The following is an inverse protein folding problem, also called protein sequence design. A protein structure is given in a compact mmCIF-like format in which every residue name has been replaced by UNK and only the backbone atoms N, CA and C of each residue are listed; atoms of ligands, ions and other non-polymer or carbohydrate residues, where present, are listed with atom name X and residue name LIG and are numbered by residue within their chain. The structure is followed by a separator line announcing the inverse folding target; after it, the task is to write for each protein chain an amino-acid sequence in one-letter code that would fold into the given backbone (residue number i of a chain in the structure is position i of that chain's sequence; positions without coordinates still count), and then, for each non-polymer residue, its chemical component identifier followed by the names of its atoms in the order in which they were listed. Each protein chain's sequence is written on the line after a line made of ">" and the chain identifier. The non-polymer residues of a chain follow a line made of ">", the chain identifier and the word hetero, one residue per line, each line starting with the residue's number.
data_IF_102033561998
#
_entry.id   IF_102033561998
#
_cell.length_a   1.000
_cell.length_b   1.000
_cell.length_c   1.000
_cell.angle_alpha   90.00
_cell.angle_beta   90.00
_cell.angle_gamma   90.00
#
_symmetry.space_group_name_H-M   'P 1'
#
loop_
_entity.id
_entity.type
_entity.pdbx_description
1 polymer ?
#
# COMPACT_ATOMS: atom_id res chain seq x y z
N UNK A 1 26.11 -16.58 60.88
CA UNK A 1 25.61 -15.95 60.20
C UNK A 1 26.28 -15.58 58.83
N UNK A 2 25.58 -16.17 57.61
CA UNK A 2 26.07 -14.77 56.48
C UNK A 2 25.06 -14.71 56.05
N UNK A 3 24.98 -13.15 55.85
CA UNK A 3 24.15 -12.42 54.52
C UNK A 3 23.69 -13.22 53.48
N UNK A 4 22.39 -13.47 53.05
CA UNK A 4 22.05 -14.15 52.05
C UNK A 4 21.89 -12.85 50.86
N UNK A 5 22.86 -12.87 49.38
CA UNK A 5 22.58 -12.05 48.53
C UNK A 5 21.37 -12.31 47.51
N UNK A 6 20.57 -11.74 47.66
CA UNK A 6 18.97 -12.05 46.78
C UNK A 6 20.04 -11.04 45.44
N UNK A 7 20.29 -11.72 44.39
CA UNK A 7 20.92 -11.31 43.22
C UNK A 7 19.14 -10.99 41.76
N UNK A 8 18.82 -9.61 42.19
CA UNK A 8 17.87 -9.34 41.50
C UNK A 8 18.43 -9.80 39.87
N UNK A 9 17.74 -10.51 39.02
CA UNK A 9 17.97 -10.68 37.67
C UNK A 9 17.14 -9.68 36.85
N UNK A 10 17.42 -8.68 36.43
CA UNK A 10 16.84 -7.21 35.86
C UNK A 10 16.19 -7.83 34.54
N UNK A 11 15.33 -8.58 34.26
CA UNK A 11 15.03 -9.26 32.95
C UNK A 11 14.90 -7.68 31.81
N UNK A 12 15.95 -8.25 30.72
CA UNK A 12 15.56 -6.63 30.25
C UNK A 12 14.46 -7.14 28.66
N UNK A 13 13.20 -6.69 28.61
CA UNK A 13 12.95 -7.47 27.28
C UNK A 13 13.08 -6.14 26.42
N UNK A 14 13.40 -7.02 25.24
CA UNK A 14 14.24 -5.89 24.10
C UNK A 14 12.73 -6.15 23.36
N UNK A 15 11.96 -5.04 23.72
CA UNK A 15 10.78 -5.17 22.50
C UNK A 15 11.38 -4.49 21.21
N UNK A 16 10.98 -5.57 19.85
CA UNK A 16 11.81 -5.78 18.59
C UNK A 16 10.52 -4.69 18.26
N UNK A 17 10.99 -3.35 17.80
CA UNK A 17 10.37 -2.27 17.57
C UNK A 17 10.44 -2.46 15.63
N UNK A 18 9.13 -2.83 15.34
CA UNK A 18 8.84 -3.62 14.16
C UNK A 18 8.82 -1.78 13.62
N UNK A 19 9.79 -1.87 12.46
CA UNK A 19 10.02 -0.47 11.36
C UNK A 19 8.88 -0.61 10.62
N UNK A 20 7.47 0.30 11.09
CA UNK A 20 6.63 0.23 9.94
C UNK A 20 7.02 1.59 9.18
N UNK A 21 6.93 0.95 7.70
CA UNK A 21 7.41 2.24 7.05
C UNK A 21 6.03 3.04 7.20
N UNK A 22 6.03 4.04 7.98
CA UNK A 22 4.94 4.62 8.14
C UNK A 22 5.46 5.96 6.42
N UNK A 23 4.76 5.11 5.41
CA UNK A 23 4.81 6.14 4.35
C UNK A 23 4.11 7.51 4.81
N UNK A 24 4.44 8.43 4.27
CA UNK A 24 3.62 9.39 4.45
C UNK A 24 2.55 9.34 3.13
N UNK A 25 1.32 9.20 3.89
CA UNK A 25 -0.03 8.63 3.72
C UNK A 25 -0.60 10.57 2.33
N UNK A 26 -0.64 10.52 1.29
CA UNK A 26 -0.97 11.53 0.29
C UNK A 26 -1.89 12.25 1.42
N UNK A 27 -2.16 13.28 1.15
CA UNK A 27 -3.46 14.10 1.92
C UNK A 27 -4.94 13.67 0.62
N UNK A 28 -5.97 13.06 1.69
CA UNK A 28 -6.90 12.73 1.38
C UNK A 28 -6.91 11.44 0.88
N UNK A 29 -5.92 10.71 0.63
CA UNK A 29 -5.77 8.89 0.31
C UNK A 29 -5.99 8.20 1.45
N UNK A 30 -6.84 7.56 1.70
CA UNK A 30 -6.76 7.00 2.91
C UNK A 30 -6.76 5.27 2.46
N UNK A 31 -5.95 4.42 3.25
CA UNK A 31 -5.77 2.72 3.20
C UNK A 31 -6.09 2.05 4.08
N UNK A 32 -6.67 1.00 3.75
CA UNK A 32 -7.07 -0.31 4.57
C UNK A 32 -6.92 -1.28 4.40
N UNK A 33 -5.80 -1.99 5.14
CA UNK A 33 -5.60 -3.40 4.23
C UNK A 33 -6.58 -4.63 5.18
N UNK A 34 -7.07 -5.79 3.98
CA UNK A 34 -7.82 -6.19 3.85
C UNK A 34 -7.55 -7.46 3.93
N UNK A 35 -6.52 -8.06 3.46
CA UNK A 35 -5.66 -9.46 3.13
C UNK A 35 -4.24 -9.30 2.63
N UNK A 36 -3.70 -10.13 3.50
CA UNK A 36 -1.60 -10.05 3.40
C UNK A 36 -1.97 -11.52 3.65
N UNK A 37 -1.08 -12.38 2.24
CA UNK A 37 -0.71 -13.64 2.68
C UNK A 37 0.56 -14.12 1.91
N UNK A 38 1.41 -14.78 2.22
CA UNK A 38 2.48 -15.67 1.11
C UNK A 38 2.00 -16.73 -0.08
N UNK A 39 2.42 -16.41 -0.91
CA UNK A 39 1.62 -17.23 -1.95
C UNK A 39 2.81 -18.48 -1.99
N UNK A 40 2.15 -20.05 -2.82
CA UNK A 40 2.42 -20.63 -2.98
C UNK A 40 4.23 -20.51 -3.32
N UNK A 41 4.24 -19.89 -4.66
CA UNK A 41 5.59 -19.04 -5.32
C UNK A 41 6.12 -18.86 -3.88
N UNK A 42 7.67 -19.10 -3.79
CA UNK A 42 8.42 -18.73 -2.68
C UNK A 42 9.01 -17.23 -3.04
N UNK A 43 8.76 -16.64 -1.97
CA UNK A 43 9.30 -15.00 -1.74
C UNK A 43 8.30 -13.80 -2.75
N UNK A 44 6.83 -14.47 -2.85
CA UNK A 44 5.92 -13.76 -3.47
C UNK A 44 4.53 -13.75 -2.49
N UNK A 45 4.18 -12.51 -2.47
CA UNK A 45 3.08 -11.80 -1.28
C UNK A 45 2.01 -11.36 -2.60
N UNK A 46 0.18 -11.82 -1.56
CA UNK A 46 -0.20 -11.21 -2.07
C UNK A 46 -0.94 -10.20 -1.01
N UNK A 47 -1.26 -8.67 -1.35
CA UNK A 47 -1.88 -8.11 -0.43
C UNK A 47 -3.11 -7.22 -1.13
N UNK A 48 -4.06 -6.82 -0.43
CA UNK A 48 -5.92 -6.46 -0.81
C UNK A 48 -5.36 -5.28 -0.37
N UNK A 49 -5.96 -4.16 -0.47
CA UNK A 49 -6.07 -3.08 -0.14
C UNK A 49 -7.17 -2.00 -0.59
N UNK A 50 -8.00 -1.76 0.35
CA UNK A 50 -8.96 -0.45 -0.10
C UNK A 50 -8.70 0.32 0.06
N UNK A 51 -8.42 1.49 -1.00
CA UNK A 51 -7.89 2.93 -1.28
C UNK A 51 -8.94 3.94 -1.37
N UNK A 52 -9.33 4.59 -0.49
CA UNK A 52 -10.21 5.76 -0.44
C UNK A 52 -9.64 7.46 -0.60
N UNK A 53 -10.13 7.75 -1.60
CA UNK A 53 -9.84 9.00 -2.20
C UNK A 53 -10.93 10.42 -2.24
N UNK A 54 -10.50 11.10 -0.74
CA UNK A 54 -11.38 12.11 -0.83
C UNK A 54 -11.47 13.26 -2.44
N UNK A 55 -12.63 13.78 -2.46
CA UNK A 55 -12.31 14.33 -3.29
C UNK A 55 -11.39 15.80 -3.78
N UNK A 56 -11.03 15.31 -4.89
CA UNK A 56 -9.59 15.76 -5.70
C UNK A 56 -8.37 15.25 -5.29
N UNK A 57 -8.82 14.34 -4.47
CA UNK A 57 -7.41 13.62 -3.73
C UNK A 57 -6.29 12.69 -4.62
N UNK A 58 -5.55 13.17 -4.64
CA UNK A 58 -3.93 12.62 -5.33
C UNK A 58 -2.76 11.60 -4.71
N UNK A 59 -3.03 10.55 -5.35
CA UNK A 59 -1.89 9.30 -5.31
C UNK A 59 -0.85 9.82 -5.85
N UNK A 60 0.93 10.56 -5.57
CA UNK A 60 1.81 10.92 -6.02
C UNK A 60 2.20 9.42 -6.96
N UNK A 61 2.82 9.48 -8.19
CA UNK A 61 3.83 8.97 -8.97
C UNK A 61 4.28 8.35 -7.77
N UNK A 62 4.39 6.57 -7.85
CA UNK A 62 5.08 5.64 -7.16
C UNK A 62 5.24 4.12 -7.98
N UNK A 63 5.92 3.39 -7.47
CA UNK A 63 6.09 2.48 -7.93
C UNK A 63 5.71 0.79 -6.91
N UNK A 64 5.19 0.25 -7.83
CA UNK A 64 5.23 -1.60 -6.66
C UNK A 64 6.37 -2.64 -7.23
N UNK A 65 6.66 -3.26 -6.21
CA UNK A 65 7.78 -4.71 -6.35
C UNK A 65 6.79 -5.45 -6.95
N UNK A 66 6.09 -5.08 -7.84
CA UNK A 66 5.24 -6.19 -8.80
C UNK A 66 4.07 -6.01 -9.29
N UNK A 67 2.95 -6.23 -9.43
CA UNK A 67 1.95 -5.80 -10.39
C UNK A 67 0.61 -5.31 -9.29
N UNK A 68 -0.08 -4.30 -9.96
CA UNK A 68 -1.53 -4.21 -9.30
C UNK A 68 -2.61 -4.65 -10.04
N UNK A 69 -3.88 -4.76 -9.78
CA UNK A 69 -5.02 -4.77 -10.08
C UNK A 69 -6.09 -3.94 -9.73
N UNK A 70 -5.95 -2.39 -10.35
CA UNK A 70 -6.95 -1.70 -9.39
C UNK A 70 -8.25 -2.08 -10.11
N UNK A 71 -9.12 -2.01 -9.02
CA UNK A 71 -10.95 -1.90 -9.40
C UNK A 71 -11.38 -1.01 -8.36
N UNK A 72 -12.62 0.04 -9.56
CA UNK A 72 -13.03 0.88 -8.99
C UNK A 72 -14.26 0.54 -8.18
N UNK A 73 -14.51 0.49 -7.18
CA UNK A 73 -15.34 0.38 -5.77
C UNK A 73 -16.44 1.34 -6.18
N UNK A 74 -16.05 3.17 -6.65
CA UNK A 74 -16.90 4.24 -6.69
C UNK A 74 -16.50 5.28 -6.83
N UNK A 75 -16.81 6.12 -7.64
CA UNK A 75 -16.86 7.48 -7.99
C UNK A 75 -15.65 7.00 -9.41
N UNK A 76 -14.96 7.84 -9.91
CA UNK A 76 -14.03 8.42 -10.85
C UNK A 76 -12.60 8.43 -10.20
N UNK A 77 -11.99 7.53 -11.11
CA UNK A 77 -10.47 7.66 -11.42
C UNK A 77 -9.49 7.96 -11.41
N UNK A 78 -9.06 9.25 -12.13
CA UNK A 78 -8.08 9.04 -13.73
C UNK A 78 -6.66 8.27 -13.01
N UNK A 79 -6.08 7.25 -14.03
CA UNK A 79 -4.97 7.00 -13.76
C UNK A 79 -3.65 7.18 -14.75
N UNK A 80 -2.81 7.35 -14.17
CA UNK A 80 -1.37 8.18 -15.22
C UNK A 80 -0.30 7.22 -15.63
N UNK A 81 0.36 6.39 -16.12
CA UNK A 81 1.21 5.21 -15.66
C UNK A 81 1.77 5.75 -17.48
N UNK A 82 3.15 6.00 -16.62
CA UNK A 82 4.39 6.14 -17.14
C UNK A 82 4.28 5.54 -19.07
N UNK A 83 4.52 6.67 -19.95
CA UNK A 83 4.46 6.06 -21.51
C UNK A 83 3.40 5.49 -21.90
N UNK A 84 2.21 5.96 -21.26
CA UNK A 84 0.84 5.27 -21.49
C UNK A 84 0.08 6.62 -21.69
N UNK A 85 -1.19 7.22 -22.49
CA UNK A 85 -1.63 8.09 -22.17
C UNK A 85 -2.73 7.69 -20.94
N UNK A 86 -3.26 8.97 -19.80
CA UNK A 86 -4.08 8.85 -19.21
C UNK A 86 -5.51 8.14 -19.62
N UNK A 87 -5.71 7.28 -18.71
CA UNK A 87 -6.84 6.29 -18.60
C UNK A 87 -7.96 7.11 -17.30
N UNK A 88 -9.17 6.89 -17.61
CA UNK A 88 -10.49 7.47 -16.70
C UNK A 88 -11.14 6.56 -16.55
N UNK A 89 -11.10 5.69 -15.17
CA UNK A 89 -11.93 4.47 -14.92
C UNK A 89 -13.05 4.69 -13.88
N UNK A 90 -14.04 4.30 -14.08
CA UNK A 90 -15.45 4.66 -12.91
C UNK A 90 -15.76 3.05 -12.23
N UNK A 91 -17.04 3.23 -11.41
CA UNK A 91 -17.34 2.32 -10.75
C UNK A 91 -17.51 0.64 -11.58
N UNK A 92 -17.02 -0.46 -11.51
CA UNK A 92 -16.45 -1.65 -11.80
C UNK A 92 -15.83 -1.48 -13.07
N UNK A 93 -14.86 -0.70 -13.17
CA UNK A 93 -14.12 -0.92 -14.28
C UNK A 93 -12.78 -1.44 -13.60
N UNK A 94 -11.61 -1.89 -14.36
CA UNK A 94 -10.23 -2.60 -13.65
C UNK A 94 -8.87 -1.97 -14.52
N UNK A 95 -7.78 -1.64 -13.88
CA UNK A 95 -6.99 -1.46 -14.84
C UNK A 95 -5.36 -2.89 -14.00
N UNK A 96 -5.37 -3.36 -15.04
CA UNK A 96 -3.46 -3.85 -14.88
C UNK A 96 -2.33 -2.94 -14.81
N UNK A 97 -1.73 -2.71 -13.92
CA UNK A 97 -0.56 -1.73 -13.68
C UNK A 97 1.03 -3.05 -13.84
N UNK A 98 1.37 -3.07 -14.85
CA UNK A 98 2.86 -3.92 -14.55
C UNK A 98 3.84 -3.10 -13.32
N UNK A 99 4.71 -4.25 -13.15
CA UNK A 99 5.68 -4.72 -12.03
C UNK A 99 6.43 -3.15 -12.38
N UNK A 100 6.87 -2.29 -11.28
CA UNK A 100 7.79 -1.34 -11.49
C UNK A 100 7.73 -0.21 -12.50
N UNK A 101 5.82 0.04 -13.26
CA UNK A 101 5.90 1.01 -14.15
C UNK A 101 5.16 2.25 -12.92
N UNK A 102 5.90 3.16 -13.07
CA UNK A 102 5.40 4.45 -12.30
C UNK A 102 4.15 5.15 -12.99
N UNK A 103 3.18 4.92 -11.97
CA UNK A 103 1.89 5.53 -11.75
C UNK A 103 1.45 6.38 -10.79
N UNK A 104 0.51 7.24 -10.83
CA UNK A 104 -0.40 8.32 -10.06
C UNK A 104 -2.05 7.59 -10.36
N UNK A 105 -2.49 8.43 -9.14
CA UNK A 105 -3.88 8.02 -9.62
C UNK A 105 -4.56 9.42 -8.83
N UNK A 106 -5.69 10.13 -9.45
CA UNK A 106 -6.52 11.39 -8.74
C UNK A 106 -7.98 10.69 -9.14
N UNK A 107 -8.63 11.33 -7.80
CA UNK A 107 -10.57 11.36 -7.82
C UNK A 107 -10.59 12.65 -8.75
N UNK A 108 -11.39 12.56 -9.89
CA UNK A 108 -11.80 13.42 -11.21
C UNK A 108 -13.23 13.45 -11.14
N UNK A 109 -13.60 12.66 -10.20
CA UNK A 109 -15.04 12.79 -9.80
C UNK A 109 -15.49 13.65 -9.27
N UNK A 110 -16.69 13.83 -8.57
CA UNK A 110 -17.73 14.81 -7.21
C UNK A 110 -17.78 13.61 -6.00
N UNK A 111 -17.43 14.28 -5.47
CA UNK A 111 -17.80 13.36 -4.20
C UNK A 111 -15.99 12.77 -3.47
N UNK A 112 -16.40 11.70 -2.16
CA UNK A 112 -15.60 10.25 -2.71
C UNK A 112 -15.41 9.75 -3.95
N UNK A 113 -14.28 8.66 -3.91
CA UNK A 113 -14.11 7.90 -4.74
C UNK A 113 -12.54 6.59 -4.15
N UNK A 114 -12.99 5.24 -4.28
CA UNK A 114 -12.46 4.53 -3.79
C UNK A 114 -12.38 3.04 -4.76
N UNK A 115 -11.33 2.47 -4.47
CA UNK A 115 -10.24 1.47 -5.55
C UNK A 115 -9.94 0.15 -4.60
N UNK A 116 -10.25 -1.03 -5.32
CA UNK A 116 -9.87 -2.29 -4.43
C UNK A 116 -8.08 -2.50 -5.30
N UNK A 117 -7.31 -2.45 -4.68
CA UNK A 117 -6.41 -3.07 -4.73
C UNK A 117 -5.92 -4.22 -4.66
N UNK A 118 -5.44 -4.66 -5.43
CA UNK A 118 -4.73 -6.16 -5.45
C UNK A 118 -3.35 -6.24 -5.98
N UNK A 119 -2.68 -6.53 -5.34
CA UNK A 119 -0.93 -6.14 -5.54
C UNK A 119 -0.40 -8.11 -5.40
N UNK A 120 0.26 -8.07 -6.98
CA UNK A 120 1.18 -9.46 -6.37
C UNK A 120 2.30 -9.00 -6.66
N UNK A 121 3.16 -9.28 -5.17
CA UNK A 121 4.55 -8.54 -5.46
C UNK A 121 5.67 -9.61 -4.31
N UNK A 122 7.32 -8.55 -4.60
CA UNK A 122 8.12 -10.14 -3.83
C UNK A 122 7.95 -9.17 -2.36
N UNK A 123 8.11 -10.25 -1.82
CA UNK A 123 8.18 -10.94 -0.28
C UNK A 123 9.13 -9.55 0.21
N UNK A 124 8.81 -8.86 1.33
CA UNK A 124 9.77 -7.89 2.38
C UNK A 124 10.62 -6.58 1.62
N UNK A 125 9.89 -6.28 0.18
CA UNK A 125 10.17 -5.02 -0.06
C UNK A 125 8.90 -4.02 0.01
N UNK A 126 8.62 -2.94 0.42
CA UNK A 126 8.06 -1.71 0.41
C UNK A 126 6.89 -1.77 -0.72
N UNK A 127 5.76 -2.09 -0.48
CA UNK A 127 4.72 -1.93 -1.03
C UNK A 127 4.43 -0.44 -2.02
N UNK A 128 5.41 0.46 -1.80
CA UNK A 128 4.59 1.96 -2.20
C UNK A 128 6.39 2.44 -2.27
N UNK A 129 7.03 2.44 -3.46
CA UNK A 129 8.23 3.48 -3.28
C UNK A 129 7.80 5.13 -4.37
N UNK A 130 8.04 5.81 -3.84
CA UNK A 130 7.79 7.48 -4.66
C UNK A 130 8.68 7.45 -5.72
N UNK A 131 8.02 8.26 -6.94
CA UNK A 131 9.25 8.45 -7.70
C UNK A 131 9.03 10.36 -7.67
N UNK A 132 10.60 10.63 -8.33
CA UNK A 132 10.41 12.18 -8.16
C UNK A 132 11.11 12.49 -9.15
#
# INVERSE_FOLDING_TARGET
>A
MQPNRLTTTLLVLAGALGSHNAFAQAAGVHRTDLVHHDLSTPGRETLQVRVDFDERAFAPAHVHPGEEIAHVLQGTIEYRLEGQPPVTLKTGDSLFIPAGVAHSARNVGSGQASELATYVVKSGEPLVTLVH
#
